data_IF_263010844345
#
_entry.id   IF_263010844345
#
_cell.length_a   1.000
_cell.length_b   1.000
_cell.length_c   1.000
_cell.angle_alpha   90.00
_cell.angle_beta   90.00
_cell.angle_gamma   90.00
#
_symmetry.space_group_name_H-M   'P 1'
#
loop_
_entity.id
_entity.type
_entity.pdbx_description
1 polymer ?
#
# COMPACT_ATOMS: atom_id res chain seq x y z
N UNK A 1 -4.77 -17.92 17.30
CA UNK A 1 -6.07 -17.88 16.32
C UNK A 1 -6.01 -19.25 15.66
N UNK A 2 -7.24 -19.63 15.28
CA UNK A 2 -8.17 -21.03 15.17
C UNK A 2 -8.08 -21.25 13.54
N UNK A 3 -8.17 -22.13 13.45
CA UNK A 3 -8.06 -22.62 11.76
C UNK A 3 -9.52 -22.11 10.88
N UNK A 4 -10.62 -21.77 11.66
CA UNK A 4 -11.09 -20.46 11.25
C UNK A 4 -10.63 -19.55 10.82
N UNK A 5 -10.03 -18.72 11.59
CA UNK A 5 -9.62 -17.33 11.29
C UNK A 5 -8.40 -17.66 10.61
N UNK A 6 -7.77 -18.43 10.22
CA UNK A 6 -6.61 -18.77 9.40
C UNK A 6 -6.98 -18.90 7.92
N UNK A 7 -8.34 -19.09 7.96
CA UNK A 7 -9.30 -19.86 6.57
C UNK A 7 -9.77 -18.47 5.80
N UNK A 8 -10.07 -17.63 6.57
CA UNK A 8 -11.05 -16.06 6.33
C UNK A 8 -10.29 -14.88 6.29
N UNK A 9 -8.37 -15.38 6.71
CA UNK A 9 -7.47 -14.74 6.58
C UNK A 9 -7.49 -13.47 5.25
N UNK A 10 -7.26 -12.23 5.42
CA UNK A 10 -6.27 -11.12 4.06
C UNK A 10 -5.57 -10.55 5.05
N UNK A 11 -4.27 -10.51 4.35
CA UNK A 11 -3.08 -9.83 3.81
C UNK A 11 -3.67 -8.36 3.26
N UNK A 12 -3.72 -7.05 4.05
CA UNK A 12 -3.76 -6.00 3.55
C UNK A 12 -2.88 -5.20 3.26
N UNK A 13 -2.08 -5.23 4.18
CA UNK A 13 -0.81 -4.23 3.78
C UNK A 13 0.66 -4.48 4.34
N UNK A 14 1.73 -4.61 4.37
CA UNK A 14 3.06 -5.18 4.40
C UNK A 14 3.65 -3.51 4.37
N UNK A 15 4.99 -3.58 5.25
CA UNK A 15 6.08 -2.80 5.19
C UNK A 15 7.50 -3.31 5.46
N UNK A 16 8.54 -3.29 5.18
CA UNK A 16 9.87 -3.73 5.16
C UNK A 16 10.57 -2.70 6.31
N UNK A 17 11.06 -3.09 7.40
CA UNK A 17 12.14 -2.48 8.46
C UNK A 17 12.89 -1.34 7.61
N UNK A 18 13.40 -0.13 8.20
CA UNK A 18 14.23 0.53 7.83
C UNK A 18 16.27 -0.39 6.96
N UNK A 19 16.15 -1.44 7.92
CA UNK A 19 17.58 -1.89 7.80
C UNK A 19 17.15 -3.11 6.44
N UNK A 20 15.52 -3.25 6.09
CA UNK A 20 15.49 -4.79 5.72
C UNK A 20 15.32 -6.14 6.26
N UNK A 21 15.62 -6.53 6.75
CA UNK A 21 15.58 -7.70 7.47
C UNK A 21 14.52 -8.08 7.72
N UNK A 22 13.30 -7.22 8.59
CA UNK A 22 12.00 -7.75 8.52
C UNK A 22 11.28 -6.93 8.18
N UNK A 23 10.00 -8.02 7.76
CA UNK A 23 8.87 -7.57 6.79
C UNK A 23 7.86 -7.49 8.49
N UNK A 24 6.76 -6.46 7.89
CA UNK A 24 5.85 -6.55 9.16
C UNK A 24 4.58 -6.95 7.90
N UNK A 25 3.54 -7.05 8.20
CA UNK A 25 2.26 -7.65 7.62
C UNK A 25 1.25 -7.48 8.59
N UNK A 26 -0.32 -6.74 8.17
CA UNK A 26 -1.26 -6.32 8.33
C UNK A 26 -2.35 -7.09 7.93
N UNK A 27 -3.22 -7.91 8.45
CA UNK A 27 -4.72 -8.67 8.63
C UNK A 27 -5.88 -8.02 8.84
N UNK A 28 -6.90 -8.79 8.39
CA UNK A 28 -8.24 -7.97 8.70
C UNK A 28 -8.69 -8.41 9.97
N UNK A 29 -8.14 -8.55 10.77
CA UNK A 29 -7.93 -9.07 12.18
C UNK A 29 -7.46 -7.94 13.41
N UNK A 30 -7.18 -6.73 12.58
CA UNK A 30 -6.53 -5.94 13.37
C UNK A 30 -4.87 -6.07 13.66
N UNK A 31 -4.70 -7.61 13.30
CA UNK A 31 -3.10 -8.24 13.66
C UNK A 31 -2.04 -7.52 13.02
N UNK A 32 -0.85 -7.42 13.35
CA UNK A 32 0.64 -6.99 12.82
C UNK A 32 1.37 -8.34 13.04
N UNK A 33 1.93 -8.92 11.58
CA UNK A 33 3.23 -10.62 12.33
C UNK A 33 4.27 -9.97 11.37
N UNK A 34 5.09 -9.85 12.14
CA UNK A 34 6.42 -9.69 11.84
C UNK A 34 7.47 -10.91 11.76
N UNK A 35 8.00 -10.86 10.18
CA UNK A 35 8.85 -12.19 9.75
C UNK A 35 10.39 -11.85 9.55
N UNK A 36 11.31 -12.75 9.97
CA UNK A 36 12.37 -12.35 9.58
C UNK A 36 12.89 -13.10 8.24
N UNK A 37 13.32 -11.94 7.65
CA UNK A 37 13.94 -12.39 5.90
C UNK A 37 15.36 -12.84 6.18
N UNK A 38 15.75 -12.62 7.15
CA UNK A 38 16.99 -13.16 7.28
C UNK A 38 17.20 -14.47 7.73
N UNK A 39 16.41 -15.17 8.22
CA UNK A 39 16.04 -16.24 8.75
C UNK A 39 15.41 -17.46 7.64
N UNK A 40 14.58 -16.34 6.84
CA UNK A 40 13.67 -17.26 5.89
C UNK A 40 14.14 -17.61 4.54
N UNK A 41 15.01 -16.89 4.22
CA UNK A 41 16.26 -16.40 2.73
C UNK A 41 17.58 -17.28 3.27
N UNK A 42 17.31 -17.59 4.86
CA UNK A 42 19.37 -18.29 5.09
C UNK A 42 18.66 -19.81 4.59
N UNK A 43 20.29 -20.33 4.00
CA UNK A 43 20.34 -21.85 2.98
C UNK A 43 19.55 -23.11 3.99
N UNK A 44 19.76 -22.67 5.07
CA UNK A 44 19.24 -23.35 6.54
C UNK A 44 17.65 -23.36 6.99
N UNK A 45 17.27 -22.85 5.83
CA UNK A 45 15.32 -21.91 6.70
C UNK A 45 14.79 -23.26 6.52
N UNK A 46 14.32 -23.48 7.55
CA UNK A 46 12.91 -24.55 7.51
C UNK A 46 11.47 -23.63 8.00
N UNK A 47 10.29 -24.90 7.55
CA UNK A 47 9.31 -24.10 7.88
C UNK A 47 8.91 -23.11 9.45
N UNK A 48 9.89 -23.12 10.07
CA UNK A 48 9.46 -22.78 11.38
C UNK A 48 10.36 -20.94 10.93
N UNK A 49 11.53 -20.99 9.95
CA UNK A 49 11.77 -19.85 9.79
C UNK A 49 11.12 -19.13 8.65
N UNK A 50 9.31 -19.47 8.04
CA UNK A 50 9.03 -18.89 7.55
C UNK A 50 7.49 -18.48 8.28
N UNK A 51 7.31 -18.52 10.04
CA UNK A 51 6.31 -18.00 10.93
C UNK A 51 7.01 -16.92 11.36
N UNK A 52 6.08 -15.89 12.16
CA UNK A 52 6.27 -15.07 12.02
C UNK A 52 7.09 -14.68 13.94
N UNK A 53 7.91 -14.41 13.57
CA UNK A 53 8.69 -13.60 15.19
C UNK A 53 8.08 -13.69 16.22
N UNK A 54 7.05 -12.33 15.89
CA UNK A 54 6.31 -11.98 16.67
C UNK A 54 4.86 -11.71 16.15
N UNK A 55 3.63 -11.59 16.50
CA UNK A 55 2.28 -11.33 16.40
C UNK A 55 1.37 -10.74 17.66
N UNK A 56 0.72 -9.61 17.00
CA UNK A 56 0.20 -8.61 18.22
C UNK A 56 -0.87 -8.04 17.48
N UNK A 57 -2.05 -7.97 18.16
CA UNK A 57 -2.92 -6.72 18.24
C UNK A 57 -2.90 -5.62 18.19
N UNK A 58 -2.71 -4.87 17.18
CA UNK A 58 -2.42 -3.25 16.85
C UNK A 58 -4.04 -2.60 17.27
N UNK A 59 -5.05 -2.69 16.03
CA UNK A 59 -6.44 -2.22 15.91
C UNK A 59 -7.14 -3.08 16.22
N UNK A 60 -8.47 -2.74 16.43
CA UNK A 60 -9.85 -3.57 16.61
C UNK A 60 -10.46 -3.77 15.21
N UNK A 61 -9.83 -3.84 14.23
CA UNK A 61 -10.50 -3.77 12.87
C UNK A 61 -9.24 -4.35 11.95
N UNK A 62 -9.18 -4.13 10.42
CA UNK A 62 -8.17 -4.54 9.49
C UNK A 62 -7.68 -3.37 9.37
N UNK A 63 -5.96 -3.98 9.91
CA UNK A 63 -4.62 -3.13 9.47
C UNK A 63 -4.99 -3.01 7.89
N UNK A 64 -5.70 -1.27 7.47
CA UNK A 64 -5.23 -1.31 5.74
C UNK A 64 -3.74 -0.49 5.35
N UNK A 65 -3.27 -0.40 6.55
CA UNK A 65 -1.77 0.65 5.76
C UNK A 65 -0.93 0.37 6.60
N UNK A 66 0.84 0.06 6.51
CA UNK A 66 1.87 -0.24 6.75
C UNK A 66 2.69 0.89 6.11
N UNK A 67 3.29 1.50 7.36
CA UNK A 67 4.38 2.52 6.90
C UNK A 67 5.48 2.44 7.44
N UNK A 68 6.76 1.96 7.19
CA UNK A 68 7.94 2.38 8.04
C UNK A 68 8.77 3.80 8.08
N UNK A 69 8.90 4.38 8.53
CA UNK A 69 9.68 5.62 8.74
C UNK A 69 10.85 5.97 10.33
N UNK A 70 11.27 6.58 9.88
CA UNK A 70 12.63 7.17 10.96
C UNK A 70 12.57 5.64 12.07
N UNK A 71 12.87 5.06 11.90
CA UNK A 71 12.72 3.54 12.68
C UNK A 71 11.76 3.44 13.53
N UNK A 72 10.64 3.73 13.25
CA UNK A 72 8.81 3.41 13.85
C UNK A 72 8.52 2.34 12.24
N UNK A 73 7.64 2.01 12.50
CA UNK A 73 5.89 0.91 12.06
C UNK A 73 5.23 2.28 12.25
N UNK A 74 4.05 2.50 11.19
CA UNK A 74 3.18 3.24 11.34
C UNK A 74 2.19 2.42 10.68
N UNK A 75 1.07 2.24 11.30
CA UNK A 75 0.17 0.87 11.32
C UNK A 75 -1.80 1.90 11.67
N UNK A 76 -2.02 2.09 10.16
CA UNK A 76 -3.61 2.18 10.25
C UNK A 76 -4.93 1.22 10.15
N UNK A 77 -6.09 1.58 11.40
CA UNK A 77 -6.97 0.90 11.04
C UNK A 77 -7.88 1.71 11.22
N UNK A 78 -8.81 1.35 11.87
CA UNK A 78 -10.58 1.89 12.36
C UNK A 78 -10.26 3.53 12.83
N UNK A 79 -9.63 4.35 11.93
CA UNK A 79 -10.26 5.74 12.97
C UNK A 79 -8.73 6.13 13.15
N UNK A 80 -7.92 5.56 13.62
CA UNK A 80 -6.47 5.80 14.16
C UNK A 80 -5.27 5.10 13.50
N UNK A 81 -4.03 5.95 13.95
CA UNK A 81 -2.75 5.55 13.30
C UNK A 81 -2.39 5.45 14.34
N UNK A 82 -1.51 4.02 14.76
CA UNK A 82 -0.90 3.53 15.33
C UNK A 82 1.06 3.74 15.27
N UNK A 83 1.94 4.47 16.14
CA UNK A 83 3.62 4.11 16.03
C UNK A 83 3.91 2.90 16.54
N UNK A 84 4.68 2.27 16.42
CA UNK A 84 5.66 1.42 16.94
C UNK A 84 7.13 1.42 16.99
N UNK A 85 7.95 1.43 17.71
CA UNK A 85 9.33 0.77 17.60
C UNK A 85 9.61 0.00 16.82
N UNK A 86 10.43 0.19 15.76
CA UNK A 86 11.37 -1.12 15.33
C UNK A 86 11.92 -1.80 16.25
N UNK A 87 12.99 -1.00 17.17
CA UNK A 87 13.66 -2.08 17.77
C UNK A 87 13.56 -2.69 18.94
N UNK A 88 11.98 -1.72 19.45
CA UNK A 88 11.23 -2.22 20.27
C UNK A 88 10.41 -3.79 19.91
N UNK A 89 9.53 -4.10 19.11
CA UNK A 89 9.07 -4.84 17.81
C UNK A 89 10.32 -5.71 17.90
N UNK A 90 11.00 -5.88 17.67
CA UNK A 90 12.56 -6.57 17.54
C UNK A 90 12.76 -7.97 18.51
N UNK A 91 12.58 -6.74 19.88
CA UNK A 91 12.56 -7.45 21.25
C UNK A 91 11.91 -8.10 21.56
N UNK A 92 10.41 -8.30 20.94
CA UNK A 92 9.48 -8.57 21.49
C UNK A 92 8.42 -7.60 22.45
N UNK A 93 8.94 -6.13 22.49
CA UNK A 93 8.54 -5.59 23.30
C UNK A 93 7.36 -4.45 22.56
N UNK A 94 6.12 -5.15 22.79
CA UNK A 94 4.82 -4.71 22.34
C UNK A 94 3.91 -3.59 23.20
N UNK A 95 4.87 -2.45 22.33
CA UNK A 95 4.37 -0.84 23.26
C UNK A 95 4.25 0.28 22.07
N UNK A 96 2.35 0.95 21.98
CA UNK A 96 2.54 1.98 21.22
C UNK A 96 3.44 2.97 21.60
N UNK A 97 4.04 4.02 20.35
CA UNK A 97 4.90 4.85 21.28
C UNK A 97 3.67 5.85 20.85
N UNK A 98 2.75 6.31 20.21
CA UNK A 98 1.30 7.08 20.63
C UNK A 98 0.59 6.36 19.01
N UNK A 99 -0.55 7.07 19.34
CA UNK A 99 -1.65 6.82 18.86
C UNK A 99 -2.42 7.92 18.94
N UNK A 100 -2.92 8.23 17.42
CA UNK A 100 -3.43 9.97 16.73
C UNK A 100 -4.83 9.00 15.93
N UNK A 101 -5.77 10.37 15.82
CA UNK A 101 -6.93 10.15 15.53
C UNK A 101 -7.26 11.14 14.65
N UNK A 102 -7.11 11.33 13.27
CA UNK A 102 -7.40 12.60 12.26
C UNK A 102 -9.41 12.99 13.32
N UNK A 103 -9.51 14.42 13.21
CA UNK A 103 -10.34 14.88 13.16
C UNK A 103 -11.06 14.89 12.45
N UNK A 104 -12.41 14.53 12.38
CA UNK A 104 -13.94 13.94 11.40
C UNK A 104 -14.85 14.01 11.79
N UNK A 105 -15.92 14.38 11.22
CA UNK A 105 -17.36 14.42 11.11
C UNK A 105 -17.76 12.83 11.54
N UNK A 106 -17.25 11.90 10.91
CA UNK A 106 -17.48 10.16 11.41
C UNK A 106 -17.23 10.10 12.87
N UNK A 107 -17.81 9.38 13.10
CA UNK A 107 -17.44 8.41 14.34
C UNK A 107 -16.19 7.81 14.44
N UNK A 108 -15.33 6.94 13.93
CA UNK A 108 -14.70 6.27 13.42
C UNK A 108 -14.53 6.24 11.51
N UNK A 109 -13.76 6.96 11.25
CA UNK A 109 -13.45 7.06 9.97
C UNK A 109 -12.37 5.96 9.49
N UNK A 110 -12.38 5.08 8.52
CA UNK A 110 -11.93 3.93 8.28
C UNK A 110 -10.25 4.96 7.52
N UNK A 111 -9.10 4.40 8.00
CA UNK A 111 -8.05 4.94 7.23
C UNK A 111 -7.44 4.17 6.39
N UNK A 112 -7.79 4.17 4.58
CA UNK A 112 -7.48 3.16 3.90
C UNK A 112 -5.93 3.09 3.04
N UNK A 113 -5.54 4.54 3.10
CA UNK A 113 -4.12 4.16 2.62
C UNK A 113 -3.43 5.58 3.54
N UNK A 114 -1.80 5.28 3.60
CA UNK A 114 -0.98 6.41 4.26
C UNK A 114 0.65 6.21 3.46
N UNK A 115 0.97 7.24 3.15
CA UNK A 115 2.38 7.42 2.46
C UNK A 115 3.37 8.66 3.41
N UNK A 116 4.32 8.16 3.47
CA UNK A 116 5.46 9.35 4.16
C UNK A 116 6.17 10.00 2.70
N UNK A 117 5.79 11.72 3.76
CA UNK A 117 6.25 12.75 2.67
C UNK A 117 7.75 13.23 3.19
N UNK A 118 8.98 12.44 2.73
CA UNK A 118 10.16 12.63 3.64
C UNK A 118 10.63 13.93 3.63
N UNK A 119 10.65 14.61 3.05
CA UNK A 119 11.12 15.90 3.00
C UNK A 119 10.53 16.99 3.89
N UNK A 120 8.90 16.65 4.08
CA UNK A 120 8.37 17.68 5.08
C UNK A 120 8.23 16.62 6.75
N UNK A 121 8.59 15.54 6.59
CA UNK A 121 8.68 14.38 7.52
C UNK A 121 6.81 14.44 8.20
N UNK A 122 6.57 13.89 7.34
CA UNK A 122 4.99 14.10 7.52
C UNK A 122 4.45 12.61 6.69
N UNK A 123 3.54 12.24 7.31
CA UNK A 123 2.42 11.45 6.79
C UNK A 123 1.61 12.17 5.87
N UNK A 124 1.17 11.12 4.94
CA UNK A 124 -0.23 11.77 4.24
C UNK A 124 -0.81 10.41 4.65
N UNK A 125 -2.72 11.07 4.99
CA UNK A 125 -3.27 9.79 5.17
C UNK A 125 -4.66 10.21 4.33
N UNK A 126 -5.12 8.88 3.79
CA UNK A 126 -6.33 8.87 2.83
C UNK A 126 -7.21 8.25 3.99
N UNK A 127 -8.45 8.96 3.95
CA UNK A 127 -9.44 8.73 4.94
C UNK A 127 -10.86 8.25 4.30
N UNK A 128 -12.12 7.73 4.99
CA UNK A 128 -13.29 7.12 4.91
C UNK A 128 -13.96 8.49 4.79
N UNK A 129 -13.70 9.63 5.75
CA UNK A 129 -14.21 10.78 5.60
C UNK A 129 -14.52 12.14 4.46
N UNK A 130 -13.61 10.88 3.58
CA UNK A 130 -13.60 11.71 2.37
C UNK A 130 -12.40 12.93 2.11
N UNK A 131 -11.73 13.05 3.11
CA UNK A 131 -10.81 13.70 3.19
C UNK A 131 -9.39 13.27 2.77
N UNK A 132 -8.28 13.66 2.55
CA UNK A 132 -6.88 13.76 2.89
C UNK A 132 -5.99 14.49 3.86
N UNK A 133 -5.79 13.59 5.26
CA UNK A 133 -5.16 14.16 6.55
C UNK A 133 -3.35 14.66 5.71
N UNK A 134 -2.79 15.44 6.50
CA UNK A 134 -1.29 15.74 6.85
C UNK A 134 -1.08 15.53 8.51
N UNK A 135 -0.32 14.28 8.40
CA UNK A 135 0.30 14.45 10.25
C UNK A 135 1.64 14.47 10.09
N UNK A 136 2.06 15.67 11.10
CA UNK A 136 3.44 15.79 11.30
C UNK A 136 3.96 14.98 12.16
N UNK A 137 5.12 14.24 11.57
CA UNK A 137 5.68 12.93 12.40
C UNK A 137 6.93 13.36 13.34
N UNK A 138 7.43 14.66 13.29
CA UNK A 138 7.88 15.44 14.90
C UNK A 138 7.16 15.60 16.00
N UNK A 139 6.11 16.12 15.65
CA UNK A 139 5.24 17.01 16.67
C UNK A 139 4.13 16.14 16.95
N UNK A 140 3.60 14.86 16.01
CA UNK A 140 2.55 14.22 16.61
C UNK A 140 1.22 14.57 16.03
N UNK A 141 1.10 15.82 15.39
CA UNK A 141 -0.14 16.63 15.02
C UNK A 141 -0.45 16.45 13.54
N UNK A 142 -1.76 17.06 13.49
CA UNK A 142 -2.57 17.11 12.51
C UNK A 142 -2.21 18.94 11.83
N UNK A 143 -1.43 19.00 10.75
CA UNK A 143 -1.09 20.10 9.97
C UNK A 143 -1.90 20.62 9.15
N UNK A 144 -2.64 19.92 8.52
CA UNK A 144 -4.08 20.34 7.27
C UNK A 144 -4.92 19.15 7.19
N UNK A 145 -5.81 19.64 6.57
CA UNK A 145 -7.11 18.49 5.48
C UNK A 145 -7.19 18.90 4.58
N UNK A 146 -7.06 18.49 3.43
CA UNK A 146 -6.82 18.72 2.28
C UNK A 146 -8.90 18.30 1.45
N UNK A 147 -9.57 18.64 1.27
CA UNK A 147 -11.28 18.43 1.36
C UNK A 147 -11.38 18.87 -0.14
N UNK A 148 -12.19 18.02 -0.53
CA UNK A 148 -12.66 17.99 -2.23
C UNK A 148 -13.20 17.17 -3.00
N UNK A 149 -12.76 15.04 -2.24
CA UNK A 149 -13.41 14.41 -2.89
C UNK A 149 -14.90 14.40 -1.92
N UNK A 150 -15.46 13.89 -2.95
CA UNK A 150 -16.94 13.51 -2.98
C UNK A 150 -17.68 12.55 -2.24
N UNK A 151 -16.48 10.95 -2.28
CA UNK A 151 -16.46 10.03 -1.33
C UNK A 151 -15.42 9.20 -1.05
N UNK A 152 -15.44 8.29 -0.50
CA UNK A 152 -13.92 7.49 0.23
C UNK A 152 -12.62 7.59 -0.38
N UNK A 153 -11.35 7.82 0.48
CA UNK A 153 -10.24 8.39 0.05
C UNK A 153 -9.37 6.53 -0.08
N UNK A 154 -9.55 6.13 -1.33
CA UNK A 154 -8.80 4.75 -0.90
C UNK A 154 -7.28 4.70 -1.17
N UNK A 155 -6.54 5.36 -1.89
CA UNK A 155 -5.40 5.61 -1.95
C UNK A 155 -4.39 6.74 -2.08
N UNK A 156 -3.27 7.02 -1.66
CA UNK A 156 -2.69 8.28 -1.89
C UNK A 156 -1.46 8.12 -2.41
N UNK A 157 -0.61 9.22 -2.66
CA UNK A 157 0.97 8.87 -3.24
C UNK A 157 1.49 10.23 -3.23
N UNK A 158 2.84 10.60 -3.11
CA UNK A 158 3.80 11.74 -3.19
C UNK A 158 4.26 11.83 -3.98
N UNK A 159 4.55 13.13 -4.94
CA UNK A 159 5.57 13.90 -5.34
C UNK A 159 6.43 14.68 -4.68
N UNK A 160 7.23 14.04 -4.01
CA UNK A 160 8.37 14.54 -2.87
C UNK A 160 9.31 15.46 -3.94
N UNK A 161 9.88 15.48 -4.76
CA UNK A 161 10.46 16.69 -5.01
C UNK A 161 9.43 17.82 -5.60
N UNK A 162 8.14 17.49 -6.18
CA UNK A 162 7.37 18.48 -6.96
C UNK A 162 6.94 18.82 -5.81
N UNK A 163 6.60 18.47 -4.04
CA UNK A 163 5.54 18.92 -3.09
C UNK A 163 4.50 18.29 -3.22
N UNK A 164 4.07 17.79 -4.43
CA UNK A 164 2.75 17.55 -4.94
C UNK A 164 2.04 16.03 -3.92
N UNK A 165 0.99 15.84 -3.56
CA UNK A 165 0.31 14.94 -3.23
C UNK A 165 -0.64 14.82 -3.96
N UNK A 166 -0.93 13.78 -4.30
CA UNK A 166 -2.37 12.71 -5.53
C UNK A 166 -3.31 11.83 -4.30
N UNK A 167 -4.62 11.70 -4.54
CA UNK A 167 -5.48 10.88 -4.10
C UNK A 167 -6.44 10.54 -4.60
N UNK A 168 -6.66 8.86 -4.85
CA UNK A 168 -7.63 8.50 -5.52
C UNK A 168 -8.63 7.99 -3.98
N UNK A 169 -10.73 7.71 -5.37
CA UNK A 169 -11.14 7.96 -4.51
C UNK A 169 -12.02 6.76 -5.10
N UNK A 170 -13.45 6.73 -4.16
CA UNK A 170 -14.67 6.53 -4.65
C UNK A 170 -15.44 7.04 -5.82
N UNK A 171 -15.23 8.33 -5.88
CA UNK A 171 -16.23 9.25 -6.53
C UNK A 171 -15.23 9.18 -7.69
N UNK A 172 -13.83 8.46 -8.28
CA UNK A 172 -13.40 8.01 -9.54
C UNK A 172 -12.32 9.27 -9.72
N UNK A 173 -12.19 10.09 -9.49
CA UNK A 173 -11.14 11.09 -9.68
C UNK A 173 -9.52 10.86 -8.33
N UNK A 174 -8.76 10.94 -9.80
CA UNK A 174 -7.68 11.10 -9.17
C UNK A 174 -7.45 13.28 -8.70
N UNK A 175 -7.28 13.06 -7.71
CA UNK A 175 -7.46 14.83 -7.01
C UNK A 175 -5.47 14.82 -6.81
N UNK A 176 -5.02 16.04 -7.75
CA UNK A 176 -3.58 16.74 -7.46
C UNK A 176 -3.54 17.89 -6.55
N UNK A 177 -2.93 17.81 -5.73
CA UNK A 177 -2.89 19.27 -4.45
C UNK A 177 -1.25 19.50 -3.99
N UNK A 178 -1.14 20.73 -3.90
CA UNK A 178 0.04 21.32 -3.89
C UNK A 178 0.09 21.41 -2.06
N UNK A 179 0.90 20.63 -1.30
CA UNK A 179 1.21 20.50 0.05
C UNK A 179 1.16 21.25 0.23
N UNK A 180 2.06 22.25 0.02
CA UNK A 180 2.48 23.90 0.86
C UNK A 180 0.90 24.68 1.46
N UNK A 181 0.23 24.76 -0.12
CA UNK A 181 -0.86 25.65 0.12
C UNK A 181 -2.20 24.52 0.55
N UNK A 182 -1.84 23.23 0.76
CA UNK A 182 -3.30 22.55 0.51
C UNK A 182 -4.67 22.62 -0.26
N UNK A 183 -4.08 23.44 -1.36
CA UNK A 183 -5.16 23.72 -2.47
C UNK A 183 -5.71 22.59 -3.97
N UNK A 184 -6.48 22.25 -4.02
CA UNK A 184 -6.33 20.92 -5.42
C UNK A 184 -5.77 22.10 -6.27
N UNK A 185 -5.03 21.41 -6.76
CA UNK A 185 -4.42 21.71 -8.56
C UNK A 185 -4.90 21.11 -9.62
N UNK A 186 -5.17 20.05 -9.49
CA UNK A 186 -6.51 19.31 -10.62
C UNK A 186 -6.96 18.07 -10.35
N UNK A 187 -7.60 18.26 -10.95
CA UNK A 187 -8.62 16.65 -10.70
C UNK A 187 -8.87 16.09 -12.62
N UNK A 188 -8.38 15.01 -11.93
CA UNK A 188 -9.12 13.78 -13.44
C UNK A 188 -9.96 12.42 -12.90
N UNK A 189 -11.07 12.30 -14.11
CA UNK A 189 -11.72 11.89 -13.83
C UNK A 189 -11.43 10.65 -14.77
N UNK A 190 -10.96 9.65 -13.94
CA UNK A 190 -10.09 8.47 -15.29
C UNK A 190 -11.61 7.55 -16.21
N UNK A 191 -12.29 7.65 -15.07
CA UNK A 191 -13.72 6.71 -15.71
C UNK A 191 -14.20 7.57 -16.91
N UNK A 192 -14.05 8.55 -17.23
CA UNK A 192 -14.34 9.70 -18.24
C UNK A 192 -13.25 9.37 -19.57
N UNK A 193 -12.74 8.72 -19.39
CA UNK A 193 -11.33 8.70 -20.06
C UNK A 193 -12.09 6.90 -20.86
N UNK A 194 -11.75 7.27 -22.36
CA UNK A 194 -12.61 5.98 -23.17
C UNK A 194 -11.92 4.65 -22.80
N UNK A 195 -10.01 5.02 -23.04
CA UNK A 195 -9.48 4.54 -23.07
C UNK A 195 -8.97 3.43 -21.53
N UNK A 196 -9.39 4.05 -20.81
CA UNK A 196 -9.63 3.48 -19.17
C UNK A 196 -10.64 2.93 -18.48
N UNK A 197 -11.64 3.78 -19.25
CA UNK A 197 -13.32 3.43 -18.95
C UNK A 197 -13.35 1.66 -18.86
N UNK A 198 -13.83 1.37 -17.88
CA UNK A 198 -14.60 -0.31 -17.61
C UNK A 198 -15.97 -0.01 -16.74
N UNK A 199 -17.03 0.41 -17.03
CA UNK A 199 -18.64 0.39 -16.68
C UNK A 199 -18.79 -0.75 -15.76
N UNK A 200 -18.10 -2.09 -16.00
CA UNK A 200 -18.64 -3.31 -15.31
C UNK A 200 -18.24 -3.50 -14.33
N UNK A 201 -16.96 -2.69 -13.97
CA UNK A 201 -16.14 -2.40 -12.31
C UNK A 201 -15.88 -1.14 -11.85
N UNK A 202 -16.83 -0.23 -12.33
CA UNK A 202 -17.29 1.03 -11.37
C UNK A 202 -16.05 1.91 -11.39
N UNK A 203 -15.78 2.91 -11.20
CA UNK A 203 -15.14 4.15 -11.25
C UNK A 203 -14.59 4.41 -10.14
N UNK A 204 -14.22 4.06 -9.19
CA UNK A 204 -13.18 3.94 -8.34
C UNK A 204 -11.75 3.91 -8.15
N UNK A 205 -11.08 4.07 -7.21
CA UNK A 205 -9.90 4.44 -7.83
C UNK A 205 -9.15 4.00 -6.45
N UNK A 206 -8.31 2.31 -6.82
CA UNK A 206 -8.32 1.97 -5.67
C UNK A 206 -6.40 2.00 -5.51
N UNK A 207 -6.09 1.94 -6.88
CA UNK A 207 -4.46 2.02 -6.98
C UNK A 207 -4.14 3.23 -7.39
N UNK A 208 -2.98 3.79 -7.15
CA UNK A 208 -2.17 4.70 -7.22
C UNK A 208 -0.76 4.89 -6.71
N UNK A 209 0.36 5.28 -7.43
CA UNK A 209 1.13 5.41 -7.47
C UNK A 209 2.16 6.61 -8.51
N UNK A 210 3.18 6.56 -8.38
CA UNK A 210 3.65 7.96 -8.96
C UNK A 210 5.18 7.93 -9.26
N UNK A 211 5.97 8.24 -10.29
CA UNK A 211 7.47 7.81 -10.20
C UNK A 211 7.49 9.18 -11.19
N UNK A 212 8.76 9.95 -10.75
CA UNK A 212 8.96 11.47 -11.01
C UNK A 212 7.81 12.15 -12.09
N UNK A 213 7.75 12.02 -13.19
CA UNK A 213 6.34 12.79 -13.97
C UNK A 213 5.33 11.71 -14.67
N UNK A 214 5.86 10.50 -13.97
CA UNK A 214 4.59 9.59 -14.49
C UNK A 214 3.70 9.55 -12.91
N UNK A 215 2.22 8.89 -13.53
CA UNK A 215 1.13 8.48 -12.43
C UNK A 215 0.95 6.99 -13.08
N UNK A 216 0.99 6.21 -12.16
CA UNK A 216 0.01 4.77 -12.52
C UNK A 216 -1.30 4.89 -11.65
N UNK A 217 -2.53 5.15 -11.88
CA UNK A 217 -3.75 4.22 -11.28
C UNK A 217 -4.14 3.73 -12.07
N UNK A 218 -5.49 2.82 -11.14
CA UNK A 218 -6.72 1.85 -11.39
C UNK A 218 -7.40 1.57 -10.48
N UNK A 219 -8.25 0.73 -10.64
CA UNK A 219 -9.39 -0.36 -9.88
C UNK A 219 -10.34 -0.54 -10.65
N UNK A 220 -11.89 -0.28 -10.39
CA UNK A 220 -12.66 0.24 -11.63
C UNK A 220 -12.07 0.37 -12.89
N UNK A 221 -11.97 1.23 -13.26
CA UNK A 221 -10.86 1.76 -14.36
C UNK A 221 -9.86 0.84 -14.92
N UNK A 222 -9.11 0.77 -16.03
CA UNK A 222 -8.13 -0.13 -16.41
C UNK A 222 -7.03 0.89 -15.94
N UNK A 223 -5.97 -0.24 -15.29
CA UNK A 223 -4.68 0.31 -14.52
C UNK A 223 -4.06 1.03 -16.12
N UNK A 224 -3.50 2.50 -16.05
CA UNK A 224 -3.10 3.08 -16.48
C UNK A 224 -2.32 3.89 -16.51
N UNK A 225 -0.89 4.21 -17.12
CA UNK A 225 -0.17 5.04 -16.84
C UNK A 225 -0.41 6.45 -17.76
N UNK A 226 -0.05 7.39 -16.97
CA UNK A 226 -0.18 8.96 -17.11
C UNK A 226 0.98 9.87 -17.24
N UNK A 227 1.19 10.73 -18.29
CA UNK A 227 2.26 11.60 -17.89
C UNK A 227 1.40 12.68 -17.14
N UNK A 228 1.99 12.77 -15.90
CA UNK A 228 1.96 14.43 -15.00
C UNK A 228 1.20 15.67 -15.80
N UNK A 229 2.59 16.20 -16.71
CA UNK A 229 2.32 17.52 -17.16
C UNK A 229 1.39 17.59 -18.15
N UNK A 230 1.18 17.16 -18.89
CA UNK A 230 -0.23 16.69 -20.11
C UNK A 230 -1.54 16.52 -19.28
N UNK A 231 -1.79 15.66 -18.26
CA UNK A 231 -2.50 14.77 -17.45
C UNK A 231 -3.56 14.12 -18.38
N UNK A 232 -2.45 13.02 -19.24
CA UNK A 232 -3.64 12.17 -20.30
C UNK A 232 -2.67 10.86 -20.31
N UNK A 233 -3.35 9.89 -20.78
CA UNK A 233 -3.21 8.15 -20.79
C UNK A 233 -2.33 8.85 -21.53
N UNK A 234 -1.30 7.61 -21.25
CA UNK A 234 -0.51 7.04 -22.39
C UNK A 234 -0.06 5.69 -22.69
N UNK A 235 -0.74 4.84 -22.00
CA UNK A 235 -0.50 3.60 -22.02
C UNK A 235 -1.82 3.09 -20.55
N UNK A 236 -2.44 1.63 -21.23
CA UNK A 236 -3.63 1.02 -20.52
C UNK A 236 -3.44 -0.02 -20.40
N UNK A 237 -3.38 -0.69 -19.65
CA UNK A 237 -3.25 -2.29 -19.48
C UNK A 237 -4.10 -3.08 -19.49
N UNK A 238 -4.05 -4.37 -19.99
CA UNK A 238 -4.57 -5.32 -20.83
C UNK A 238 -4.94 -6.17 -19.66
N UNK A 239 -5.37 -5.71 -18.18
CA UNK A 239 -5.75 -6.64 -16.85
C UNK A 239 -6.82 -7.06 -16.61
N UNK A 240 -7.06 -8.16 -16.43
CA UNK A 240 -8.25 -8.49 -15.96
C UNK A 240 -8.77 -7.87 -14.78
N UNK A 241 -9.64 -7.89 -13.96
CA UNK A 241 -10.13 -7.34 -12.79
C UNK A 241 -9.67 -6.19 -12.43
N UNK A 242 -9.72 -5.67 -11.04
CA UNK A 242 -9.32 -4.65 -10.67
C UNK A 242 -8.05 -4.53 -9.72
N UNK A 243 -7.00 -3.60 -9.95
CA UNK A 243 -6.09 -3.53 -9.67
C UNK A 243 -5.87 -2.73 -8.32
N UNK A 244 -5.26 -3.54 -7.38
CA UNK A 244 -4.95 -2.79 -5.97
C UNK A 244 -3.89 -2.17 -5.68
N UNK A 245 -2.92 -2.40 -6.22
CA UNK A 245 -1.76 -2.31 -6.22
C UNK A 245 -0.67 -2.13 -7.31
N UNK A 246 -0.15 -1.02 -7.33
CA UNK A 246 0.96 -1.16 -8.44
C UNK A 246 2.40 -0.11 -8.07
N UNK A 247 3.44 -0.82 -8.29
CA UNK A 247 4.72 -0.31 -8.24
C UNK A 247 5.79 -0.26 -9.45
N UNK A 248 6.60 1.04 -9.52
CA UNK A 248 7.36 0.83 -10.84
C UNK A 248 8.30 0.37 -10.15
N UNK A 249 9.19 -0.43 -11.34
CA UNK A 249 10.54 -0.97 -10.77
C UNK A 249 11.06 -0.98 -11.56
N UNK A 250 12.46 -0.21 -11.93
CA UNK A 250 13.40 -0.27 -13.63
C UNK A 250 12.12 0.41 -14.38
N UNK A 251 12.43 -0.21 -15.57
CA UNK A 251 11.40 0.16 -17.02
C UNK A 251 10.55 -0.50 -16.83
N UNK A 252 10.03 -1.47 -15.48
CA UNK A 252 8.74 -2.09 -15.55
C UNK A 252 7.51 -1.81 -14.82
N UNK A 253 6.90 -2.16 -14.66
CA UNK A 253 5.40 -1.96 -13.76
C UNK A 253 4.78 -3.31 -13.43
N UNK A 254 4.87 -3.58 -11.73
CA UNK A 254 4.44 -4.54 -11.16
C UNK A 254 3.00 -4.40 -10.66
N UNK A 255 1.87 -4.81 -11.01
CA UNK A 255 0.81 -5.30 -10.63
C UNK A 255 -0.01 -6.29 -9.80
N UNK A 256 -0.70 -6.20 -8.90
CA UNK A 256 -1.72 -6.78 -8.04
C UNK A 256 -2.62 -6.29 -8.08
N UNK A 257 -3.89 -7.17 -8.11
CA UNK A 257 -5.64 -7.48 -7.47
C UNK A 257 -6.41 -8.20 -7.59
N UNK A 258 -7.63 -8.53 -8.29
CA UNK A 258 -8.30 -8.93 -7.88
C UNK A 258 -8.30 -10.74 -8.43
N UNK A 259 -6.79 -11.24 -9.29
CA UNK A 259 -6.29 -12.32 -9.47
C UNK A 259 -5.34 -13.01 -8.74
N UNK A 260 -5.30 -14.38 -8.98
CA UNK A 260 -3.88 -15.10 -8.36
C UNK A 260 -2.86 -14.70 -8.91
N UNK A 261 -2.01 -13.70 -9.35
CA UNK A 261 -0.96 -13.63 -9.89
C UNK A 261 -0.49 -11.63 -9.56
N UNK A 262 0.82 -11.62 -9.61
CA UNK A 262 1.61 -10.63 -9.94
C UNK A 262 1.46 -10.53 -11.24
N UNK A 263 1.64 -9.63 -12.33
CA UNK A 263 1.46 -9.08 -13.52
C UNK A 263 2.70 -7.88 -13.81
N UNK A 264 3.37 -8.50 -14.92
CA UNK A 264 4.57 -7.37 -15.02
C UNK A 264 4.43 -6.83 -16.59
N UNK A 265 4.31 -5.22 -16.28
CA UNK A 265 4.12 -4.49 -17.48
C UNK A 265 4.89 -3.96 -17.60
N UNK A 266 5.18 -3.93 -19.28
CA UNK A 266 6.29 -3.04 -20.07
C UNK A 266 5.58 -1.74 -19.94
N UNK A 267 6.06 -0.25 -19.99
CA UNK A 267 5.74 1.32 -20.39
C UNK A 267 4.88 1.32 -20.88
N UNK A 268 5.33 0.32 -22.07
CA UNK A 268 4.47 0.60 -23.57
C UNK A 268 2.78 0.28 -23.41
N UNK A 269 2.80 -0.26 -21.92
CA UNK A 269 1.09 -1.10 -22.26
C UNK A 269 0.93 -2.44 -22.36
N UNK A 270 2.25 -3.24 -22.50
CA UNK A 270 2.51 -4.46 -22.59
C UNK A 270 2.71 -5.40 -21.53
N UNK A 271 1.63 -6.60 -21.68
CA UNK A 271 2.17 -7.63 -20.14
C UNK A 271 3.07 -8.75 -20.66
N UNK A 272 4.32 -8.18 -20.21
CA UNK A 272 5.10 -9.04 -20.41
C UNK A 272 5.09 -10.62 -19.48
N UNK A 273 4.57 -10.72 -18.23
CA UNK A 273 4.33 -12.05 -17.72
C UNK A 273 3.53 -11.58 -16.66
N UNK A 274 2.93 -13.51 -16.37
CA UNK A 274 1.86 -12.96 -15.12
C UNK A 274 2.55 -14.29 -13.82
N UNK A 275 2.80 -14.12 -12.73
CA UNK A 275 3.38 -15.07 -12.03
C UNK A 275 2.49 -15.08 -11.04
N UNK A 276 2.29 -16.57 -11.57
CA UNK A 276 1.27 -17.34 -10.24
C UNK A 276 1.40 -16.85 -8.70
N UNK A 277 0.45 -16.50 -7.82
CA UNK A 277 0.55 -15.90 -6.47
C UNK A 277 -0.46 -17.83 -5.88
N UNK A 278 -0.09 -17.64 -4.35
CA UNK A 278 -1.05 -18.52 -3.39
C UNK A 278 -2.48 -17.93 -3.11
N UNK A 279 -2.27 -16.79 -2.98
CA UNK A 279 -3.92 -16.04 -2.23
C UNK A 279 -4.69 -16.20 -4.10
N UNK A 280 -6.12 -16.05 -3.82
CA UNK A 280 -6.95 -16.14 -5.24
C UNK A 280 -7.15 -14.82 -5.48
N UNK A 281 -7.00 -14.00 -4.63
CA UNK A 281 -6.84 -11.96 -4.69
C UNK A 281 -5.48 -11.73 -4.13
N UNK A 282 -5.26 -10.33 -4.52
CA UNK A 282 -3.81 -9.65 -4.03
C UNK A 282 -3.76 -8.46 -3.92
N UNK A 283 -4.21 -8.15 -2.55
CA UNK A 283 -4.08 -6.84 -1.76
C UNK A 283 -2.74 -6.06 -1.79
N UNK A 284 -2.09 -6.39 -1.64
CA UNK A 284 -0.52 -5.35 -1.58
C UNK A 284 0.41 -6.35 -2.19
N UNK A 285 1.50 -5.66 -2.34
CA UNK A 285 2.98 -5.77 -3.01
C UNK A 285 3.87 -4.73 -2.41
N UNK A 286 5.31 -5.44 -1.55
CA UNK A 286 6.06 -4.52 -1.33
C UNK A 286 7.86 -5.26 -2.47
N UNK A 287 8.31 -4.34 -2.49
CA UNK A 287 9.46 -4.36 -2.82
C UNK A 287 10.80 -4.32 -1.87
N UNK A 288 11.33 -5.08 -1.32
CA UNK A 288 12.60 -4.53 -0.37
C UNK A 288 13.74 -4.03 -1.48
N UNK A 289 13.94 -2.48 -0.80
CA UNK A 289 14.78 -2.06 -1.50
C UNK A 289 15.94 -1.27 -0.47
N UNK A 290 15.58 -1.75 1.09
CA UNK A 290 16.21 -0.99 1.88
C UNK A 290 17.73 -2.08 2.28
N UNK A 291 17.86 -3.31 1.59
CA UNK A 291 18.77 -3.93 1.73
C UNK A 291 19.11 -5.04 0.39
N UNK A 292 20.28 -5.16 0.32
CA UNK A 292 20.95 -5.72 -1.06
C UNK A 292 21.11 -7.03 -1.04
N UNK A 293 21.10 -7.89 0.51
CA UNK A 293 21.48 -9.05 1.03
C UNK A 293 19.96 -9.62 1.13
N UNK A 294 19.21 -8.64 1.04
CA UNK A 294 17.08 -9.38 1.61
C UNK A 294 16.80 -8.44 -0.09
N UNK A 295 17.28 -8.47 -0.61
CA UNK A 295 16.25 -7.87 -1.78
C UNK A 295 15.15 -9.18 -2.36
N UNK A 296 13.40 -8.91 -2.65
CA UNK A 296 12.39 -9.40 -2.31
C UNK A 296 11.65 -8.56 -3.20
N UNK A 297 10.40 -9.48 -3.79
CA UNK A 297 9.36 -8.74 -3.84
C UNK A 297 8.18 -9.95 -2.39
N UNK A 298 7.27 -9.31 -1.96
CA UNK A 298 6.49 -9.76 -1.11
C UNK A 298 5.03 -9.48 -1.66
N UNK A 299 3.90 -10.36 -1.67
CA UNK A 299 2.40 -10.50 -2.23
C UNK A 299 1.93 -10.95 -1.28
N UNK A 300 0.83 -10.26 -0.46
CA UNK A 300 -0.07 -10.88 0.18
C UNK A 300 -1.53 -10.25 -0.31
N UNK A 301 -2.50 -10.95 0.09
CA UNK A 301 -4.03 -11.01 -0.18
C UNK A 301 -4.67 -11.78 0.46
N UNK A 302 -5.82 -12.38 0.00
CA UNK A 302 -6.77 -13.57 0.51
C UNK A 302 -6.50 -14.49 1.26
N UNK A 303 -5.17 -14.39 1.93
CA UNK A 303 -5.34 -15.82 2.90
C UNK A 303 -4.50 -15.52 4.08
N UNK A 304 -3.55 -16.85 4.75
CA UNK A 304 -2.50 -16.18 5.65
C UNK A 304 -1.16 -16.44 4.58
N UNK A 305 -1.01 -16.75 3.75
CA UNK A 305 -0.28 -16.48 3.12
C UNK A 305 0.74 -15.71 2.56
N UNK A 306 1.53 -15.34 2.64
CA UNK A 306 2.39 -13.54 1.92
C UNK A 306 3.75 -14.65 0.76
N UNK A 307 3.67 -14.65 0.17
CA UNK A 307 4.41 -14.99 -1.34
C UNK A 307 5.33 -14.33 -1.44
N UNK A 308 7.20 -14.91 -1.27
CA UNK A 308 8.10 -14.44 -1.36
C UNK A 308 8.92 -14.83 -2.74
N UNK A 309 9.24 -13.56 -3.68
CA UNK A 309 10.24 -13.99 -4.72
C UNK A 309 11.31 -12.79 -4.85
N UNK A 310 12.50 -14.18 -4.41
CA UNK A 310 13.63 -13.66 -4.59
C UNK A 310 14.36 -13.07 -6.05
N UNK A 311 13.87 -13.84 -6.78
CA UNK A 311 13.49 -13.10 -7.99
C UNK A 311 12.41 -12.63 -8.79
N UNK A 312 12.40 -11.57 -9.67
CA UNK A 312 10.88 -11.60 -10.38
C UNK A 312 10.22 -12.92 -11.63
N UNK A 313 11.21 -13.38 -11.94
CA UNK A 313 10.12 -14.83 -12.29
C UNK A 313 9.49 -15.91 -11.39
N UNK A 314 9.96 -15.85 -10.57
CA UNK A 314 9.03 -16.88 -9.89
C UNK A 314 8.91 -16.80 -8.30
N UNK A 315 7.41 -17.50 -7.81
CA UNK A 315 7.64 -17.56 -6.35
C UNK A 315 8.75 -18.48 -5.90
N UNK A 316 9.32 -17.89 -4.79
CA UNK A 316 10.62 -19.21 -3.97
C UNK A 316 9.86 -19.84 -3.21
N UNK A 317 9.17 -19.01 -2.39
CA UNK A 317 8.33 -19.71 -0.64
C UNK A 317 7.26 -18.52 -0.47
N UNK A 318 6.61 -19.10 0.45
CA UNK A 318 5.68 -18.43 1.47
C UNK A 318 5.76 -18.50 2.58
N UNK A 319 6.12 -17.03 2.97
CA UNK A 319 5.84 -16.92 4.76
C UNK A 319 4.30 -17.43 4.86
N UNK A 320 3.89 -17.31 6.46
CA UNK A 320 2.55 -17.73 6.92
C UNK A 320 2.04 -17.10 8.20
N UNK A 321 1.34 -16.40 8.23
CA UNK A 321 0.94 -16.12 9.47
C UNK A 321 0.53 -17.54 10.60
#
# INVERSE_FOLDING_TARGET
MGPVELLHMSVFSQSFSPCGRFLAAGNNYGQIALFSLSAALSPDATTRSQKPVLTFTAHDGPVFSLVSADGRLLSAGNGEVSAWSWSDLIKKNVRALWTRRPKSSLEIPEINSMVLQPRDNSLVIGGGDNNVHILDLEHGVFKSVLQGHSDYVHCVSVRDRESEILSGGEDGAVRMWDSRTGQSVHCVEVYKYESCARPQYGKWISCLTTDSDWMLCGGGPSLSLWHLRSLSPTSTFPLTGCQRQAAFHQDMILAVGDGASVSHCLLAGEVKAQIPCSPQSLNTLQLNTNSSEHQVLTVGGSSSHIDVFTNLSYRAFSLSF
#
